data_IF_787198170705
#
_entry.id   IF_787198170705
#
_cell.length_a   1.000
_cell.length_b   1.000
_cell.length_c   1.000
_cell.angle_alpha   90.00
_cell.angle_beta   90.00
_cell.angle_gamma   90.00
#
_symmetry.space_group_name_H-M   'P 1'
#
loop_
_entity.id
_entity.type
_entity.pdbx_description
1 polymer ?
#
# COMPACT_ATOMS: atom_id res chain seq x y z
N UNK A 1 -5.08 17.76 17.43
CA UNK A 1 -4.07 17.42 17.78
C UNK A 1 -3.24 18.37 16.86
N UNK A 2 -1.73 18.37 17.04
CA UNK A 2 -0.97 19.08 15.81
C UNK A 2 -0.17 17.73 15.33
N UNK A 3 -0.71 17.51 14.01
CA UNK A 3 0.59 16.34 13.45
C UNK A 3 0.61 16.93 11.92
N UNK A 4 1.23 15.93 11.30
CA UNK A 4 1.44 16.18 10.18
C UNK A 4 1.03 14.82 9.35
N UNK A 5 0.70 14.73 8.13
CA UNK A 5 0.30 13.39 7.42
C UNK A 5 0.87 13.44 6.05
N UNK A 6 1.30 12.48 5.69
CA UNK A 6 1.74 12.40 4.03
C UNK A 6 1.14 11.32 3.14
N UNK A 7 1.16 11.51 2.26
CA UNK A 7 0.14 10.03 1.17
C UNK A 7 0.36 10.50 -0.35
N UNK A 8 0.38 9.24 -1.36
CA UNK A 8 0.50 9.71 -2.57
C UNK A 8 -0.65 10.54 -3.28
N UNK A 9 -1.59 10.77 -2.69
CA UNK A 9 -2.30 11.80 -3.58
C UNK A 9 -2.88 13.04 -2.38
N UNK A 10 -2.82 13.96 -2.59
CA UNK A 10 -3.34 15.26 -1.86
C UNK A 10 -4.53 15.22 -1.28
N UNK A 11 -5.73 14.35 -1.88
CA UNK A 11 -6.93 14.10 -1.04
C UNK A 11 -6.72 13.18 -0.24
N UNK A 12 -6.16 12.02 -0.14
CA UNK A 12 -5.64 11.46 0.74
C UNK A 12 -4.85 11.79 1.95
N UNK A 13 -3.84 12.60 1.64
CA UNK A 13 -3.55 13.27 2.79
C UNK A 13 -4.39 14.02 3.37
N UNK A 14 -5.38 15.05 2.70
CA UNK A 14 -6.45 16.01 3.18
C UNK A 14 -7.34 15.10 4.09
N UNK A 15 -7.74 13.52 3.67
CA UNK A 15 -8.78 12.95 4.26
C UNK A 15 -8.13 12.89 6.19
N UNK A 16 -6.51 12.12 5.62
CA UNK A 16 -5.45 12.01 7.12
C UNK A 16 -5.82 13.21 8.23
N UNK A 17 -5.72 14.96 7.38
CA UNK A 17 -5.43 15.36 8.54
C UNK A 17 -6.87 16.49 8.67
N UNK A 18 -8.02 15.87 7.99
CA UNK A 18 -9.42 16.05 8.40
C UNK A 18 -9.85 14.86 9.97
N UNK A 19 -9.08 13.44 9.90
CA UNK A 19 -9.35 13.30 11.05
C UNK A 19 -8.67 13.77 12.20
N UNK A 20 -6.86 14.21 12.29
CA UNK A 20 -6.75 15.15 12.85
C UNK A 20 -7.46 16.27 13.44
N UNK A 21 -7.96 17.11 12.79
CA UNK A 21 -8.48 18.29 13.22
C UNK A 21 -9.90 17.66 14.02
N UNK A 22 -10.43 16.36 13.57
CA UNK A 22 -11.71 16.09 14.46
C UNK A 22 -11.67 15.52 15.62
N UNK A 23 -10.01 15.68 15.79
CA UNK A 23 -9.63 15.49 17.64
C UNK A 23 -8.96 13.75 17.61
N UNK A 24 -9.12 13.01 16.37
CA UNK A 24 -8.50 11.54 16.44
C UNK A 24 -7.04 11.15 16.51
N UNK A 25 -6.65 9.79 16.76
CA UNK A 25 -5.79 9.55 16.43
C UNK A 25 -4.35 9.39 15.34
N UNK A 26 -3.32 9.73 15.26
CA UNK A 26 -2.91 9.31 14.39
C UNK A 26 -3.00 7.67 12.97
N UNK A 27 -3.75 6.60 14.18
CA UNK A 27 -4.39 6.11 13.80
C UNK A 27 -5.55 6.20 12.30
N UNK A 28 -6.74 7.16 13.58
CA UNK A 28 -7.99 7.62 12.98
C UNK A 28 -7.34 8.57 11.43
N UNK A 29 -5.98 8.92 11.46
CA UNK A 29 -6.01 9.88 10.37
C UNK A 29 -5.13 8.78 9.16
N UNK A 30 -4.46 7.30 9.55
CA UNK A 30 -3.61 7.00 8.28
C UNK A 30 -5.05 6.19 7.75
N UNK A 31 -6.53 5.60 8.72
CA UNK A 31 -7.64 5.09 7.79
C UNK A 31 -8.42 5.85 7.04
N UNK A 32 -8.29 7.29 7.83
CA UNK A 32 -8.90 7.94 6.81
C UNK A 32 -8.58 8.02 5.56
N UNK A 33 -6.95 8.58 5.75
CA UNK A 33 -6.61 9.09 4.41
C UNK A 33 -6.08 7.08 3.26
N UNK A 34 -5.87 6.43 4.43
CA UNK A 34 -6.33 5.31 3.07
C UNK A 34 -7.96 4.87 2.74
N UNK A 35 -8.82 5.01 3.34
CA UNK A 35 -10.10 5.31 3.10
C UNK A 35 -10.60 6.25 1.45
N UNK A 36 -9.92 7.47 1.79
CA UNK A 36 -9.76 8.41 1.20
C UNK A 36 -8.95 7.50 -0.32
N UNK A 37 -7.61 7.06 -0.19
CA UNK A 37 -7.03 6.75 -1.46
C UNK A 37 -7.61 5.46 -1.88
N UNK A 38 -8.57 4.68 -1.78
CA UNK A 38 -9.38 3.28 -2.29
C UNK A 38 -10.05 4.33 -3.40
N UNK A 39 -10.12 5.22 -3.16
CA UNK A 39 -10.91 6.31 -4.32
C UNK A 39 -9.73 7.08 -5.28
N UNK A 40 -8.65 7.50 -4.80
CA UNK A 40 -8.44 8.54 -5.48
C UNK A 40 -7.03 8.07 -6.06
N UNK A 41 -6.23 6.46 -5.62
CA UNK A 41 -5.43 5.88 -6.11
C UNK A 41 -5.49 5.21 -6.37
N UNK A 42 -6.58 4.15 -6.75
CA UNK A 42 -6.74 3.44 -8.09
C UNK A 42 -5.95 3.38 -8.97
N UNK A 43 -5.44 2.44 -9.68
CA UNK A 43 -4.99 0.75 -9.46
C UNK A 43 -4.39 0.55 -8.26
N UNK A 44 -3.38 1.83 -7.80
CA UNK A 44 -2.37 1.16 -6.34
C UNK A 44 -2.88 0.56 -5.02
N UNK A 45 -4.41 0.46 -4.60
CA UNK A 45 -4.57 0.64 -3.75
C UNK A 45 -6.56 0.37 -3.80
N UNK A 46 -7.03 -0.59 -2.97
CA UNK A 46 -8.44 -0.96 -2.58
C UNK A 46 -9.05 -1.41 -1.59
N UNK A 47 -10.57 -1.32 -1.94
CA UNK A 47 -10.80 -1.91 -0.36
C UNK A 47 -10.07 -3.13 -0.36
N UNK A 48 -10.01 -4.57 -1.81
CA UNK A 48 -10.10 -5.31 -1.81
C UNK A 48 -8.01 -5.38 -1.88
N UNK A 49 -7.17 -4.69 -0.99
CA UNK A 49 -5.76 -4.74 -1.10
C UNK A 49 -5.42 -5.30 0.22
N UNK A 50 -3.76 -5.33 0.25
CA UNK A 50 -3.32 -5.88 1.06
C UNK A 50 -1.50 -5.14 1.85
N UNK A 51 -1.85 -5.26 3.13
CA UNK A 51 -0.27 -4.41 3.37
C UNK A 51 -0.05 -4.76 4.84
N UNK A 52 0.99 -3.91 5.32
CA UNK A 52 1.36 -3.64 6.48
C UNK A 52 0.98 -1.76 7.26
N UNK A 53 0.97 -1.98 8.37
CA UNK A 53 0.52 -0.97 9.37
C UNK A 53 1.90 -1.32 10.46
N UNK A 54 2.78 -0.55 10.53
CA UNK A 54 4.07 -0.20 11.71
C UNK A 54 3.00 1.21 12.44
N UNK A 55 3.23 1.03 13.87
CA UNK A 55 2.85 1.63 14.69
C UNK A 55 3.99 1.80 16.17
N UNK A 56 4.38 2.96 16.11
CA UNK A 56 5.27 3.34 17.15
C UNK A 56 4.61 4.66 17.69
N UNK A 57 4.52 4.23 19.12
CA UNK A 57 4.04 5.59 20.25
C UNK A 57 5.08 5.21 21.63
N UNK A 58 5.76 6.56 21.60
CA UNK A 58 6.84 6.96 22.83
C UNK A 58 6.72 5.76 23.78
N UNK A 59 7.56 4.95 24.42
CA UNK A 59 7.01 4.15 25.65
C UNK A 59 6.74 2.94 25.16
N UNK A 60 6.16 2.94 24.15
CA UNK A 60 5.13 1.34 23.89
C UNK A 60 5.84 0.47 22.82
N UNK A 61 6.13 -0.75 22.92
CA UNK A 61 6.35 -1.79 22.23
C UNK A 61 5.75 -0.99 20.81
N UNK A 62 7.05 -0.87 19.95
CA UNK A 62 6.58 -0.99 18.43
C UNK A 62 6.12 -2.11 17.74
N UNK A 63 4.78 -1.97 17.35
CA UNK A 63 4.59 -3.12 16.22
C UNK A 63 3.61 -2.82 15.15
N UNK A 64 3.95 -3.75 13.91
CA UNK A 64 3.51 -4.10 12.59
C UNK A 64 2.42 -5.37 12.77
N UNK A 65 0.91 -4.32 11.96
CA UNK A 65 0.26 -5.30 11.52
C UNK A 65 0.48 -6.02 9.93
N UNK A 66 0.92 -7.17 9.89
CA UNK A 66 1.08 -7.67 8.43
C UNK A 66 -0.64 -8.22 8.43
N UNK A 67 -1.37 -7.54 7.45
CA UNK A 67 -2.60 -7.18 7.13
C UNK A 67 -2.18 -8.14 5.34
N UNK A 68 -1.20 -8.39 5.13
CA UNK A 68 -0.72 -8.88 3.24
C UNK A 68 -1.50 -10.16 2.86
N UNK A 69 -1.24 -9.97 1.67
CA UNK A 69 -2.15 -11.20 1.08
C UNK A 69 -2.16 -12.34 1.65
N UNK A 70 -2.97 -13.32 1.71
CA UNK A 70 -2.80 -14.94 1.64
C UNK A 70 -3.40 -15.30 0.71
N UNK A 71 -2.59 -16.54 0.35
CA UNK A 71 -3.28 -17.36 -1.21
C UNK A 71 -4.51 -18.32 -0.15
N UNK A 72 -5.32 -18.24 -1.54
CA UNK A 72 -6.51 -18.54 -1.33
C UNK A 72 -6.67 -20.40 -1.55
N UNK A 73 -7.48 -21.27 -0.70
CA UNK A 73 -7.77 -22.30 -0.09
C UNK A 73 -7.91 -23.12 -1.80
N UNK A 74 -8.73 -22.85 -2.60
CA UNK A 74 -9.05 -23.12 -3.48
C UNK A 74 -8.80 -22.09 -4.72
N UNK A 75 -7.79 -22.80 -5.84
CA UNK A 75 -7.68 -21.74 -7.28
C UNK A 75 -8.85 -21.60 -7.98
N UNK A 76 -8.50 -20.39 -8.91
CA UNK A 76 -9.43 -19.46 -9.57
C UNK A 76 -9.61 -19.16 -10.78
N UNK A 77 -10.49 -19.95 -11.60
CA UNK A 77 -10.66 -19.20 -13.11
C UNK A 77 -9.57 -19.25 -13.95
N UNK A 78 -8.68 -18.18 -14.63
CA UNK A 78 -8.01 -18.11 -15.62
C UNK A 78 -6.98 -17.39 -15.21
N UNK A 79 -5.59 -17.00 -15.24
CA UNK A 79 -4.83 -16.07 -15.27
C UNK A 79 -3.77 -15.61 -16.50
N UNK A 80 -3.50 -14.53 -16.93
CA UNK A 80 -3.48 -13.90 -18.13
C UNK A 80 -2.21 -13.29 -17.71
N UNK A 81 -1.28 -13.18 -18.29
CA UNK A 81 0.34 -12.56 -18.38
C UNK A 81 0.10 -11.31 -19.44
N UNK A 82 0.16 -10.02 -18.76
CA UNK A 82 0.08 -8.75 -19.25
C UNK A 82 1.80 -7.94 -19.28
N UNK A 83 2.29 -7.64 -20.41
CA UNK A 83 3.40 -6.78 -20.61
C UNK A 83 3.16 -5.50 -20.29
N UNK A 84 3.33 -4.57 -19.52
CA UNK A 84 3.65 -3.08 -19.47
C UNK A 84 4.87 -2.73 -19.52
N UNK A 85 5.20 -1.69 -20.62
CA UNK A 85 6.53 -0.96 -20.46
C UNK A 85 6.03 0.48 -19.97
N UNK A 86 7.42 1.05 -19.19
CA UNK A 86 7.23 1.68 -17.97
C UNK A 86 8.25 2.85 -18.92
N UNK A 87 7.98 2.60 -20.06
CA UNK A 87 8.95 3.90 -21.25
C UNK A 87 10.14 3.63 -20.70
N UNK A 88 11.46 4.53 -20.45
CA UNK A 88 12.73 3.84 -20.32
C UNK A 88 13.35 3.30 -19.47
N UNK A 89 12.03 3.00 -18.67
CA UNK A 89 12.32 2.46 -17.37
C UNK A 89 12.59 1.03 -17.17
N UNK A 90 11.46 0.18 -17.50
CA UNK A 90 11.90 -1.60 -17.61
C UNK A 90 10.50 -1.86 -17.96
N UNK A 91 10.54 -2.88 -18.80
CA UNK A 91 9.60 -3.61 -18.72
C UNK A 91 8.81 -4.26 -17.96
N UNK A 92 7.67 -4.64 -17.00
CA UNK A 92 7.11 -5.32 -16.12
C UNK A 92 6.22 -6.16 -16.80
N UNK A 93 6.29 -7.33 -16.04
CA UNK A 93 5.03 -8.73 -16.21
C UNK A 93 3.91 -8.66 -15.16
N UNK A 94 2.91 -7.89 -15.29
CA UNK A 94 1.77 -8.14 -14.61
C UNK A 94 0.82 -9.28 -15.37
N UNK A 95 0.31 -10.02 -13.59
CA UNK A 95 -0.76 -11.25 -13.96
C UNK A 95 -2.01 -10.23 -13.54
N UNK A 96 -3.14 -11.16 -14.60
CA UNK A 96 -4.74 -10.65 -14.14
C UNK A 96 -5.41 -11.32 -14.45
N UNK A 97 -6.81 -11.32 -14.27
CA UNK A 97 -7.95 -12.55 -14.32
C UNK A 97 -8.16 -13.30 -12.57
N UNK A 98 -9.29 -13.78 -12.56
CA UNK A 98 -9.30 -14.89 -11.27
C UNK A 98 -8.73 -15.20 -10.50
N UNK A 99 -7.59 -15.98 -10.93
CA UNK A 99 -6.66 -17.02 -10.53
C UNK A 99 -5.45 -15.42 -10.06
N UNK A 100 -5.52 -14.87 -10.50
CA UNK A 100 -4.74 -13.54 -10.14
C UNK A 100 -4.80 -13.13 -8.25
N UNK A 101 -6.01 -13.31 -8.34
CA UNK A 101 -6.51 -12.71 -6.58
C UNK A 101 -6.57 -13.90 -5.86
N UNK A 102 -5.56 -12.42 -5.06
CA UNK A 102 -5.99 -12.94 -3.14
C UNK A 102 -6.00 -12.78 -2.29
N UNK A 103 -6.81 -13.59 -1.02
CA UNK A 103 -7.15 -13.37 -0.03
C UNK A 103 -6.76 -11.63 0.74
N UNK A 104 -7.53 -10.59 0.53
CA UNK A 104 -7.02 -9.52 0.73
C UNK A 104 -7.49 -9.12 2.34
N UNK A 105 -5.97 -8.65 3.34
CA UNK A 105 -6.33 -8.72 4.47
C UNK A 105 -6.46 -7.06 4.66
N UNK A 106 -6.13 -6.05 4.22
CA UNK A 106 -6.25 -4.61 4.46
C UNK A 106 -7.03 -4.06 5.21
N UNK A 107 -8.54 -4.37 5.22
CA UNK A 107 -9.44 -3.55 5.52
C UNK A 107 -9.60 -4.35 7.37
N UNK A 108 -9.36 -5.92 7.35
CA UNK A 108 -9.43 -6.16 8.36
C UNK A 108 -7.82 -6.38 9.45
N UNK A 109 -7.03 -5.57 8.62
CA UNK A 109 -5.87 -4.91 9.17
C UNK A 109 -6.03 -3.39 9.96
N UNK A 110 -7.00 -2.33 9.11
CA UNK A 110 -7.58 -1.34 9.42
C UNK A 110 -7.95 -1.25 10.27
N UNK A 111 -9.44 -2.05 10.15
CA UNK A 111 -10.28 -2.75 11.70
C UNK A 111 -9.30 -3.19 13.08
N UNK A 112 -8.44 -3.93 13.00
CA UNK A 112 -8.06 -4.15 13.92
C UNK A 112 -7.13 -2.81 14.67
N UNK A 113 -6.35 -2.00 13.61
CA UNK A 113 -5.85 -1.02 13.97
C UNK A 113 -6.66 -0.11 15.35
N UNK A 114 -8.08 0.67 14.49
CA UNK A 114 -8.79 0.76 14.83
C UNK A 114 -9.46 0.77 16.11
N UNK A 115 -9.56 -0.94 16.03
CA UNK A 115 -10.33 -1.53 17.77
C UNK A 115 -9.07 -1.19 18.98
N UNK A 116 -7.73 -1.20 18.47
CA UNK A 116 -6.84 -1.19 19.56
C UNK A 116 -6.19 0.54 19.67
N UNK A 117 -6.49 1.40 18.88
CA UNK A 117 -5.82 2.64 19.10
C UNK A 117 -6.94 3.72 18.42
N UNK A 118 -7.64 3.56 17.49
CA UNK A 118 -8.91 4.56 16.84
C UNK A 118 -8.98 5.04 18.15
N UNK A 119 -9.89 6.11 17.39
CA UNK A 119 -10.62 6.86 18.86
C UNK A 119 -12.48 7.83 18.09
N UNK A 120 -12.04 8.36 16.70
CA UNK A 120 -12.94 8.55 15.88
C UNK A 120 -14.02 7.24 15.87
N UNK A 121 -15.18 7.55 15.41
CA UNK A 121 -16.37 6.18 15.42
C UNK A 121 -15.75 6.02 13.92
N UNK A 122 -15.92 4.74 14.12
CA UNK A 122 -15.70 3.58 12.77
C UNK A 122 -16.16 5.02 11.41
N UNK A 123 -17.65 4.78 11.25
CA UNK A 123 -18.14 5.16 10.25
C UNK A 123 -17.76 6.62 10.04
N UNK A 124 -17.57 7.45 10.66
CA UNK A 124 -16.76 8.90 10.94
C UNK A 124 -15.97 8.87 9.56
N UNK A 125 -14.85 7.69 9.55
CA UNK A 125 -13.56 7.67 8.97
C UNK A 125 -13.98 7.67 7.43
N UNK A 126 -15.23 7.15 6.78
CA UNK A 126 -15.33 7.07 6.03
C UNK A 126 -15.99 8.32 5.22
N UNK A 127 -16.23 9.42 6.10
CA UNK A 127 -16.49 10.38 5.25
C UNK A 127 -15.75 11.58 4.13
N UNK A 128 -15.11 11.35 4.02
CA UNK A 128 -14.06 12.16 2.96
C UNK A 128 -14.03 11.29 2.02
N UNK A 129 -14.04 9.99 1.85
CA UNK A 129 -13.78 8.81 1.09
C UNK A 129 -15.43 8.77 0.27
N UNK A 130 -16.14 8.94 0.76
CA UNK A 130 -17.62 9.08 0.34
C UNK A 130 -18.26 10.69 -0.28
N UNK A 131 -17.38 11.43 0.13
CA UNK A 131 -17.46 12.80 -0.37
C UNK A 131 -16.94 12.60 -1.31
N UNK A 132 -15.73 12.39 -1.72
CA UNK A 132 -14.63 12.01 -3.38
C UNK A 132 -15.36 11.23 -4.09
N UNK A 133 -15.71 10.18 -3.62
CA UNK A 133 -16.23 8.74 -4.90
C UNK A 133 -17.92 9.61 -5.32
N UNK A 134 -18.40 10.44 -4.60
CA UNK A 134 -19.53 11.19 -5.20
C UNK A 134 -19.78 11.85 -6.68
N UNK A 135 -18.31 12.11 -6.89
CA UNK A 135 -17.61 12.62 -8.32
C UNK A 135 -16.98 13.04 -9.17
N UNK A 136 -16.41 12.79 -10.28
CA UNK A 136 -15.38 12.50 -11.06
C UNK A 136 -14.48 13.57 -10.34
N UNK A 137 -13.08 13.42 -10.63
CA UNK A 137 -11.61 14.33 -10.05
C UNK A 137 -10.84 14.18 -11.04
N UNK A 138 -10.31 14.80 -11.37
CA UNK A 138 -8.86 15.24 -12.18
C UNK A 138 -7.80 14.30 -11.85
N UNK A 139 -7.34 13.76 -12.38
CA UNK A 139 -6.21 13.17 -12.46
C UNK A 139 -4.71 13.93 -12.12
N UNK A 140 -3.34 13.27 -11.94
CA UNK A 140 -2.37 14.17 -11.30
C UNK A 140 -1.51 13.66 -12.80
N UNK A 141 -0.69 14.57 -13.14
CA UNK A 141 0.36 13.69 -14.30
C UNK A 141 0.89 12.30 -14.19
N UNK A 142 1.57 11.85 -12.93
CA UNK A 142 1.54 10.40 -12.63
C UNK A 142 0.54 9.35 -12.75
N UNK A 143 -0.45 10.16 -12.26
CA UNK A 143 -1.75 9.00 -12.34
C UNK A 143 -2.33 8.77 -14.10
N UNK A 144 -2.27 9.89 -14.60
CA UNK A 144 -2.61 10.05 -16.16
C UNK A 144 -1.60 8.90 -16.87
N UNK A 145 -0.02 9.32 -16.87
CA UNK A 145 0.92 8.23 -17.27
C UNK A 145 0.41 6.92 -16.91
N UNK A 146 -0.01 6.46 -15.78
CA UNK A 146 -0.30 5.28 -15.46
C UNK A 146 -1.69 4.64 -15.66
N UNK A 147 -2.06 5.30 -15.56
CA UNK A 147 -3.86 4.69 -16.64
C UNK A 147 -3.28 4.44 -17.74
N UNK A 148 -3.00 5.31 -18.83
CA UNK A 148 -2.19 5.22 -19.99
C UNK A 148 -1.71 3.56 -20.12
N UNK A 149 -0.56 3.60 -19.37
CA UNK A 149 0.20 2.44 -19.66
C UNK A 149 -0.49 1.00 -19.30
N UNK A 150 -1.40 1.36 -18.32
CA UNK A 150 -2.07 0.26 -17.84
C UNK A 150 -3.68 -0.21 -18.40
N UNK A 151 -4.40 0.45 -19.39
CA UNK A 151 -5.24 0.56 -20.40
C UNK A 151 -5.44 -1.06 -20.27
N UNK A 152 -4.38 -1.90 -21.15
CA UNK A 152 -4.68 -3.04 -21.01
C UNK A 152 -5.49 -3.98 -19.91
N UNK A 153 -5.35 -3.43 -18.90
CA UNK A 153 -5.73 -4.08 -17.02
C UNK A 153 -6.94 -3.17 -16.89
N UNK A 154 -7.00 -2.07 -16.65
CA UNK A 154 -7.81 -1.10 -16.13
C UNK A 154 -9.31 -1.48 -17.09
N UNK A 155 -9.14 -0.87 -18.25
CA UNK A 155 -10.01 -1.73 -19.10
C UNK A 155 -10.47 -2.68 -19.66
N UNK A 156 -10.31 -3.46 -19.13
CA UNK A 156 -10.15 -5.34 -19.66
C UNK A 156 -12.05 -5.58 -18.92
N UNK A 157 -12.35 -4.69 -18.20
CA UNK A 157 -13.80 -4.80 -18.05
C UNK A 157 -14.60 -3.73 -17.79
N UNK A 158 -16.14 -3.80 -17.90
CA UNK A 158 -16.91 -2.92 -17.91
C UNK A 158 -16.79 -1.63 -16.63
N UNK A 159 -16.28 -2.15 -15.23
CA UNK A 159 -16.28 -1.46 -14.17
C UNK A 159 -15.46 -0.93 -14.65
N UNK A 160 -13.79 -1.22 -14.42
CA UNK A 160 -12.63 -0.66 -14.84
C UNK A 160 -12.87 0.81 -16.04
N UNK A 161 -13.53 0.40 -17.35
CA UNK A 161 -14.10 1.48 -17.96
C UNK A 161 -14.76 2.73 -17.82
N UNK A 162 -15.46 2.23 -17.11
CA UNK A 162 -16.39 3.23 -16.08
C UNK A 162 -15.43 4.08 -15.18
N UNK A 163 -14.69 3.47 -14.84
CA UNK A 163 -14.14 3.96 -13.57
C UNK A 163 -12.79 4.98 -14.17
N UNK A 164 -12.17 4.54 -14.94
CA UNK A 164 -10.56 5.16 -15.90
C UNK A 164 -10.51 5.64 -17.26
N UNK A 165 -12.15 4.84 -17.74
CA UNK A 165 -12.01 5.62 -19.85
C UNK A 165 -12.10 6.69 -19.81
N UNK A 166 -12.09 7.52 -18.63
CA UNK A 166 -12.32 9.15 -19.19
C UNK A 166 -11.12 9.30 -19.04
N UNK A 167 -10.53 9.79 -19.88
CA UNK A 167 -8.85 10.20 -20.27
C UNK A 167 -8.59 11.96 -19.07
N UNK A 168 -7.58 11.34 -18.28
CA UNK A 168 -7.94 12.77 -17.06
C UNK A 168 -8.43 12.62 -16.28
N UNK A 169 -9.81 11.59 -16.21
CA UNK A 169 -10.61 11.79 -14.78
C UNK A 169 -10.58 10.13 -14.58
N UNK A 170 -10.91 10.67 -13.15
CA UNK A 170 -11.43 9.22 -12.55
C UNK A 170 -12.88 9.43 -11.77
N UNK A 171 -13.74 8.16 -12.37
CA UNK A 171 -15.39 8.30 -11.90
C UNK A 171 -15.38 7.30 -10.70
N UNK A 172 -15.68 7.03 -9.48
CA UNK A 172 -15.05 6.32 -8.33
C UNK A 172 -16.76 6.27 -7.99
N UNK A 173 -17.76 6.84 -8.77
CA UNK A 173 -18.98 6.85 -8.10
C UNK A 173 -19.76 5.33 -7.77
N UNK A 174 -19.15 4.42 -8.83
CA UNK A 174 -19.29 2.85 -8.43
C UNK A 174 -18.69 2.29 -7.62
N UNK A 175 -18.02 2.95 -6.65
CA UNK A 175 -17.40 2.88 -5.11
C UNK A 175 -18.15 2.86 -3.87
N UNK A 176 -18.87 3.78 -4.47
CA UNK A 176 -19.79 4.09 -3.28
C UNK A 176 -20.62 3.80 -2.34
N UNK A 177 -21.64 2.31 -2.92
CA UNK A 177 -21.70 0.91 -2.30
C UNK A 177 -21.15 0.15 -1.02
N UNK A 178 -19.73 0.35 -2.03
CA UNK A 178 -18.91 -1.06 -1.36
C UNK A 178 -18.17 0.20 -0.50
N UNK A 179 -17.84 1.77 -0.44
CA UNK A 179 -17.34 2.45 0.91
C UNK A 179 -18.50 2.26 1.87
N UNK A 180 -19.89 2.25 1.53
CA UNK A 180 -21.16 1.95 2.67
C UNK A 180 -20.80 0.66 2.97
N UNK A 181 -20.80 -0.09 2.55
CA UNK A 181 -20.65 -1.81 2.69
C UNK A 181 -19.56 -1.74 4.11
N UNK A 182 -18.48 -1.42 3.49
CA UNK A 182 -17.39 -1.24 4.87
C UNK A 182 -17.40 -0.46 5.63
N UNK A 183 -17.94 0.83 5.69
CA UNK A 183 -18.70 1.88 6.61
C UNK A 183 -19.78 0.35 7.85
N UNK A 184 -20.70 0.26 6.86
CA UNK A 184 -21.56 -0.88 7.80
C UNK A 184 -21.54 -1.74 8.33
N UNK A 185 -20.97 -3.03 7.71
CA UNK A 185 -20.60 -4.31 8.31
C UNK A 185 -19.38 -4.67 8.43
N UNK A 186 -18.49 -3.59 8.71
CA UNK A 186 -16.86 -3.77 9.36
C UNK A 186 -16.58 -4.83 8.78
N UNK A 187 -16.04 -6.38 9.51
CA UNK A 187 -15.33 -7.55 9.32
C UNK A 187 -16.53 -8.26 8.26
N UNK A 188 -17.78 -8.25 8.42
CA UNK A 188 -18.66 -8.99 7.69
C UNK A 188 -18.79 -8.19 5.64
N UNK A 189 -18.42 -7.29 5.65
CA UNK A 189 -18.24 -6.49 4.31
C UNK A 189 -17.46 -7.26 4.06
N UNK A 190 -16.27 -7.88 3.96
CA UNK A 190 -15.30 -8.55 2.48
C UNK A 190 -16.08 -9.83 1.91
N UNK A 191 -16.00 -10.69 3.06
CA UNK A 191 -16.90 -11.27 2.77
C UNK A 191 -18.26 -11.80 1.73
N UNK A 192 -18.77 -10.23 1.74
CA UNK A 192 -20.22 -10.09 0.95
C UNK A 192 -19.65 -9.49 -0.63
N UNK A 193 -18.48 -8.75 -0.67
CA UNK A 193 -18.53 -8.42 -1.64
C UNK A 193 -17.24 -9.55 -2.84
N UNK A 194 -17.13 -10.25 -2.31
CA UNK A 194 -15.87 -11.30 -2.39
C UNK A 194 -16.92 -12.66 -1.93
N UNK A 195 -17.75 -12.91 -2.41
CA UNK A 195 -18.40 -14.22 -2.19
C UNK A 195 -17.82 -15.46 -2.20
N UNK A 196 -16.77 -15.44 -3.43
CA UNK A 196 -16.13 -16.96 -3.68
C UNK A 196 -15.41 -16.88 -2.09
N UNK A 197 -14.55 -16.05 -2.47
CA UNK A 197 -13.48 -16.12 -1.11
C UNK A 197 -13.90 -16.02 0.06
N UNK A 198 -15.32 -16.09 0.75
CA UNK A 198 -16.36 -15.77 1.76
C UNK A 198 -14.86 -16.71 2.84
N UNK A 199 -14.66 -18.44 2.37
CA UNK A 199 -14.16 -18.96 3.62
C UNK A 199 -12.94 -18.47 3.76
N UNK A 200 -12.36 -18.01 3.00
CA UNK A 200 -10.64 -17.64 3.35
C UNK A 200 -10.70 -16.59 4.26
N UNK A 201 -11.73 -15.61 4.11
CA UNK A 201 -11.70 -14.47 4.40
C UNK A 201 -12.56 -14.44 6.22
N UNK A 202 -13.10 -15.19 6.28
CA UNK A 202 -13.52 -15.81 7.82
C UNK A 202 -12.48 -16.45 8.15
N UNK A 203 -11.75 -17.26 7.56
CA UNK A 203 -10.41 -17.94 8.42
C UNK A 203 -9.44 -16.81 8.44
N UNK A 204 -9.07 -15.75 7.70
CA UNK A 204 -7.83 -14.53 7.55
C UNK A 204 -7.69 -14.27 9.15
N UNK A 205 -6.89 -14.24 9.51
CA UNK A 205 -6.16 -13.50 10.70
C UNK A 205 -4.94 -12.63 10.53
N UNK A 206 -4.90 -11.51 10.38
CA UNK A 206 -4.19 -10.34 11.11
C UNK A 206 -3.54 -10.93 11.62
N UNK A 207 -1.74 -10.98 11.60
CA UNK A 207 -0.81 -11.00 12.48
C UNK A 207 -0.34 -10.14 13.11
N UNK A 208 -0.08 -9.99 14.45
CA UNK A 208 0.82 -8.64 14.91
C UNK A 208 2.22 -9.34 14.86
N UNK A 209 3.41 -8.24 14.55
CA UNK A 209 4.86 -8.95 14.31
C UNK A 209 5.58 -7.76 15.20
N UNK A 210 6.79 -7.95 15.25
CA UNK A 210 7.70 -7.22 15.87
C UNK A 210 8.51 -6.53 14.64
N UNK A 211 8.54 -5.14 14.38
CA UNK A 211 9.64 -5.13 13.11
C UNK A 211 11.01 -5.20 13.39
N UNK A 212 11.58 -5.45 12.19
CA UNK A 212 13.31 -5.08 12.34
C UNK A 212 13.85 -3.98 12.95
N UNK A 213 14.83 -4.18 13.47
CA UNK A 213 15.25 -3.35 14.06
C UNK A 213 16.53 -2.81 13.95
N UNK A 214 17.19 -1.76 13.38
CA UNK A 214 18.94 -1.74 13.23
C UNK A 214 19.08 -0.36 13.26
N UNK A 215 20.26 0.39 13.25
CA UNK A 215 20.80 1.66 13.06
C UNK A 215 21.00 2.26 11.78
N UNK A 216 20.90 3.48 11.94
CA UNK A 216 21.72 3.99 10.62
C UNK A 216 21.71 5.52 11.32
N UNK A 217 23.54 6.40 10.91
CA UNK A 217 23.44 7.67 11.45
C UNK A 217 23.11 7.94 12.25
N UNK A 218 23.30 7.22 13.83
CA UNK A 218 22.68 7.33 14.75
C UNK A 218 21.27 7.09 15.47
N UNK A 219 20.67 6.84 14.09
CA UNK A 219 19.19 7.04 14.31
C UNK A 219 18.70 5.20 14.64
N UNK A 220 17.57 5.04 15.59
CA UNK A 220 17.20 3.86 15.53
C UNK A 220 15.87 3.53 14.25
N UNK A 221 16.10 2.58 13.80
CA UNK A 221 15.28 2.49 12.42
C UNK A 221 14.21 1.18 12.39
N UNK A 222 12.98 0.90 12.38
CA UNK A 222 11.85 0.58 12.66
C UNK A 222 11.77 -0.10 11.07
N UNK A 223 11.80 -1.28 10.84
CA UNK A 223 11.08 -1.63 8.68
C UNK A 223 10.16 -2.98 9.39
N UNK A 224 9.79 -3.01 8.36
CA UNK A 224 8.58 -4.32 8.24
C UNK A 224 9.33 -5.69 8.04
N UNK A 225 9.27 -6.95 9.16
CA UNK A 225 9.48 -7.73 8.88
C UNK A 225 8.61 -8.52 7.71
N UNK A 226 9.23 -10.18 7.52
CA UNK A 226 8.75 -11.16 6.88
C UNK A 226 7.60 -10.94 7.42
N UNK A 227 6.52 -11.18 6.27
CA UNK A 227 6.33 -11.76 4.43
C UNK A 227 7.27 -10.92 3.84
N UNK A 228 7.63 -9.59 3.96
CA UNK A 228 7.75 -8.58 3.14
C UNK A 228 9.70 -8.41 3.07
N UNK A 229 10.05 -8.62 2.54
CA UNK A 229 11.69 -8.40 1.97
C UNK A 229 11.93 -7.17 1.86
N UNK A 230 11.29 -6.24 1.45
CA UNK A 230 11.83 -4.73 1.39
C UNK A 230 12.37 -4.17 2.95
N UNK A 231 12.02 -4.30 3.94
CA UNK A 231 12.35 -3.99 5.18
C UNK A 231 14.04 -4.79 5.56
N UNK A 232 13.89 -5.56 5.16
CA UNK A 232 14.90 -6.61 5.48
C UNK A 232 16.39 -5.79 4.18
N UNK A 233 15.91 -6.00 3.23
CA UNK A 233 16.99 -4.96 2.24
C UNK A 233 17.17 -3.81 2.46
N UNK A 234 16.09 -2.76 3.22
CA UNK A 234 16.92 -1.55 4.11
C UNK A 234 17.94 -1.69 4.86
N UNK A 235 17.40 -3.13 5.73
CA UNK A 235 18.56 -2.58 6.95
C UNK A 235 19.71 -3.52 6.36
N UNK A 236 19.73 -4.22 5.46
CA UNK A 236 21.23 -4.70 4.89
C UNK A 236 21.52 -3.35 4.30
N UNK A 237 20.93 -2.51 3.32
CA UNK A 237 21.48 -1.40 2.43
C UNK A 237 21.88 -0.02 3.62
N UNK A 238 21.26 0.33 4.80
CA UNK A 238 21.51 1.53 5.53
C UNK A 238 22.92 0.94 6.50
N UNK A 239 23.02 -0.47 6.67
CA UNK A 239 23.98 -0.64 7.92
C UNK A 239 24.80 -0.62 6.62
N UNK A 240 25.25 -0.97 5.33
CA UNK A 240 26.37 -1.22 4.66
C UNK A 240 26.67 0.02 4.61
N UNK A 241 25.73 1.55 4.31
CA UNK A 241 25.87 2.84 4.33
C UNK A 241 26.84 3.40 5.59
N UNK A 242 26.47 3.18 6.42
CA UNK A 242 26.89 3.10 7.78
C UNK A 242 27.77 2.76 8.06
N UNK A 243 28.59 2.29 7.52
CA UNK A 243 29.85 1.08 7.71
C UNK A 243 30.86 1.59 6.35
N UNK A 244 30.12 2.31 5.80
CA UNK A 244 31.29 3.06 4.43
C UNK A 244 32.31 3.66 4.87
N UNK A 245 33.04 3.88 4.06
CA UNK A 245 34.34 4.90 4.50
C UNK A 245 33.90 6.32 4.56
N UNK A 246 34.10 7.33 4.87
CA UNK A 246 33.53 8.64 5.22
C UNK A 246 32.02 9.03 4.85
N UNK A 247 31.41 7.81 6.05
CA UNK A 247 30.28 7.98 6.35
C UNK A 247 30.39 8.67 7.48
N UNK A 248 30.74 8.84 8.85
CA UNK A 248 31.44 9.74 9.31
C UNK A 248 31.46 10.95 9.63
N UNK A 249 31.65 11.63 8.28
CA UNK A 249 31.98 12.72 8.21
C UNK A 249 30.57 13.69 6.60
N UNK A 250 29.94 12.64 6.61
CA UNK A 250 28.97 12.74 5.60
C UNK A 250 29.39 12.98 4.31
N UNK A 251 28.84 12.78 2.83
CA UNK A 251 29.41 12.77 1.34
C UNK A 251 28.30 13.69 1.16
N UNK A 252 28.93 14.33 0.54
CA UNK A 252 28.64 15.75 0.17
C UNK A 252 27.12 14.88 -1.10
N UNK A 253 25.82 15.62 -0.82
CA UNK A 253 24.64 15.27 -1.79
C UNK A 253 24.50 15.38 -3.11
N UNK A 254 24.79 14.15 -3.79
CA UNK A 254 25.19 14.09 -5.51
C UNK A 254 26.53 14.19 -5.91
N UNK A 255 27.28 14.25 -4.95
CA UNK A 255 29.09 13.58 -4.64
C UNK A 255 29.24 12.20 -5.39
N UNK A 256 30.25 12.34 -6.29
CA UNK A 256 30.75 10.57 -6.78
C UNK A 256 31.31 9.70 -5.69
N UNK A 257 31.60 10.30 -4.05
CA UNK A 257 31.52 9.16 -3.20
C UNK A 257 30.38 8.85 -3.03
N UNK A 258 28.93 9.50 -2.49
CA UNK A 258 27.38 8.95 -2.49
C UNK A 258 27.44 8.03 -3.19
N UNK A 259 27.49 8.54 -4.27
CA UNK A 259 26.84 7.45 -5.43
C UNK A 259 27.65 6.51 -5.70
N UNK A 260 28.92 6.21 -5.06
CA UNK A 260 29.61 4.79 -5.07
C UNK A 260 29.21 4.14 -4.10
N UNK A 261 28.89 4.87 -2.63
CA UNK A 261 28.82 4.07 -1.33
C UNK A 261 26.77 3.57 -1.47
N UNK A 262 26.08 4.36 -1.89
CA UNK A 262 25.23 3.49 -2.45
C UNK A 262 25.16 2.90 -3.30
N UNK A 263 25.69 2.71 -4.21
CA UNK A 263 25.56 1.76 -5.45
C UNK A 263 25.99 0.37 -4.54
N UNK A 264 27.18 0.30 -3.62
CA UNK A 264 27.90 -0.68 -2.90
C UNK A 264 26.75 -1.07 -1.81
N UNK A 265 26.16 -0.45 -1.65
CA UNK A 265 24.48 -0.63 -0.14
C UNK A 265 23.74 -1.72 -0.90
N UNK A 266 23.21 -0.73 -2.03
CA UNK A 266 21.88 -1.41 -2.80
C UNK A 266 22.73 -2.85 -3.32
N UNK A 267 24.26 -2.80 -3.61
CA UNK A 267 24.75 -4.02 -3.90
C UNK A 267 24.55 -5.63 -2.94
N UNK A 268 25.35 -4.86 -2.04
CA UNK A 268 25.35 -5.59 -0.46
C UNK A 268 23.55 -5.90 -0.54
N UNK A 269 22.82 -5.47 -0.40
CA UNK A 269 21.55 -4.87 -0.14
C UNK A 269 20.63 -6.09 -0.79
N UNK A 270 21.06 -6.82 -1.96
CA UNK A 270 20.33 -7.53 -2.82
C UNK A 270 21.14 -8.65 -2.93
N UNK A 271 22.66 -8.45 -3.06
CA UNK A 271 23.62 -9.79 -2.58
C UNK A 271 23.08 -11.20 -2.30
N UNK A 272 22.77 -11.21 -1.20
CA UNK A 272 21.77 -12.71 -0.92
C UNK A 272 20.36 -13.46 -1.57
N UNK A 273 19.71 -12.31 -2.57
CA UNK A 273 18.90 -13.06 -3.66
C UNK A 273 19.79 -12.77 -5.17
N UNK A 274 21.08 -12.45 -5.31
CA UNK A 274 21.39 -12.69 -6.19
C UNK A 274 21.85 -14.02 -7.31
N UNK A 275 21.64 -14.95 -6.57
CA UNK A 275 21.85 -15.95 -7.46
C UNK A 275 20.63 -16.53 -8.15
N UNK A 276 20.26 -15.90 -9.28
CA UNK A 276 19.33 -16.91 -10.13
C UNK A 276 18.10 -15.73 -10.15
N UNK A 277 17.48 -14.81 -9.59
CA UNK A 277 16.42 -14.17 -9.48
C UNK A 277 16.73 -12.91 -10.48
N UNK A 278 16.77 -12.30 -11.70
CA UNK A 278 16.53 -11.31 -12.28
C UNK A 278 15.39 -10.16 -11.43
N UNK A 279 15.70 -9.16 -10.87
CA UNK A 279 14.65 -8.36 -10.14
C UNK A 279 13.43 -7.81 -11.35
N UNK A 280 13.13 -8.97 -11.95
CA UNK A 280 11.43 -8.95 -12.72
C UNK A 280 10.64 -8.77 -11.36
N UNK A 281 10.42 -7.71 -10.76
CA UNK A 281 9.45 -7.36 -9.85
C UNK A 281 7.78 -8.26 -10.72
N UNK A 282 7.43 -8.82 -10.18
CA UNK A 282 5.98 -9.79 -10.73
C UNK A 282 4.40 -8.54 -9.41
N UNK A 283 3.92 -7.64 -10.31
CA UNK A 283 3.19 -6.65 -9.85
C UNK A 283 1.89 -7.67 -10.29
N UNK A 284 0.96 -7.83 -9.31
CA UNK A 284 -0.73 -8.68 -9.13
C UNK A 284 -1.62 -7.45 -9.12
N UNK A 285 -2.08 -7.44 -10.44
CA UNK A 285 -3.26 -6.32 -10.39
C UNK A 285 -4.82 -7.05 -10.60
N UNK A 286 -5.23 -7.01 -9.37
CA UNK A 286 -6.81 -8.26 -8.95
C UNK A 286 -8.06 -6.54 -9.48
#
# INVERSE_FOLDING_TARGET
MRGAVAAGNRHSAEAGAWALREGGTCVDAALAATFAAFVTEGPLTGPAAGGFLLLHEPGLQTTVLDCFFAVPTEGRGEMDEILIDFADASTQSFHIGESSVAVPGLVLGLLAAHERRGRLPWPRLFTPALELARRPFETTPAQTFLHEILVPILQREDGGRRVYGRAGLIDASDLVPTLVLLRDAREGALPLLLAELAADLVAYRVEERRPLEGGYAGMHVFTTPAPSIGGAVVQVGLAALDAAPGAAAGHAAGSPDEAVALALALQAAYAPGASGTRPSGTTHVS
#
